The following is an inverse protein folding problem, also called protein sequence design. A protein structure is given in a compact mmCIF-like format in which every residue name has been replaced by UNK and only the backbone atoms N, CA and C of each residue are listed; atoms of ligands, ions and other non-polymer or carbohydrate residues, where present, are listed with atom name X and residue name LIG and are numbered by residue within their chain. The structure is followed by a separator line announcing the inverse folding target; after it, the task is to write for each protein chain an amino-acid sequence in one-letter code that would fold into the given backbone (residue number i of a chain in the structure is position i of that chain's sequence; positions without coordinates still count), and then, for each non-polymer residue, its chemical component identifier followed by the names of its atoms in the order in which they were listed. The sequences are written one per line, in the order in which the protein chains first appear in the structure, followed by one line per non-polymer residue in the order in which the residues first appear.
data_IF_604569104684
#
_entry.id   IF_604569104684
#
_cell.length_a   1.000
_cell.length_b   1.000
_cell.length_c   1.000
_cell.angle_alpha   90.00
_cell.angle_beta   90.00
_cell.angle_gamma   90.00
#
_symmetry.space_group_name_H-M   'P 1'
#
loop_
_entity.id
_entity.type
_entity.pdbx_description
1 polymer ?
#
# COMPACT_ATOMS: atom_id res chain seq x y z
N UNK A 1 -33.76 4.30 20.21
CA UNK A 1 -33.65 4.35 18.72
C UNK A 1 -32.41 5.06 18.30
N UNK A 2 -32.09 3.82 17.67
CA UNK A 2 -30.70 3.52 17.12
C UNK A 2 -30.73 4.13 15.63
N UNK A 3 -30.20 5.09 15.95
CA UNK A 3 -29.86 6.33 14.61
C UNK A 3 -29.16 5.51 13.74
N UNK A 4 -29.60 4.19 12.70
CA UNK A 4 -28.67 3.64 11.76
C UNK A 4 -28.23 4.29 10.75
N UNK A 5 -26.77 5.27 11.46
CA UNK A 5 -26.11 6.10 10.67
C UNK A 5 -25.80 5.16 9.51
N UNK A 6 -26.26 4.78 7.72
CA UNK A 6 -25.68 4.82 7.22
C UNK A 6 -24.66 5.33 7.19
N UNK A 7 -22.90 4.70 7.11
CA UNK A 7 -21.48 4.74 7.07
C UNK A 7 -21.06 5.91 6.27
N UNK A 8 -21.64 6.73 5.24
CA UNK A 8 -21.48 7.32 4.39
C UNK A 8 -20.49 8.08 4.48
N UNK A 9 -19.49 8.33 5.52
CA UNK A 9 -18.15 9.19 5.77
C UNK A 9 -17.39 8.33 6.57
N UNK A 10 -17.65 6.88 6.76
CA UNK A 10 -16.92 6.11 6.96
C UNK A 10 -15.58 6.06 6.03
N UNK A 11 -15.42 6.12 4.92
CA UNK A 11 -14.31 5.77 4.23
C UNK A 11 -13.66 6.88 3.55
N UNK A 12 -14.54 8.33 3.83
CA UNK A 12 -13.86 9.70 4.22
C UNK A 12 -13.02 9.85 5.30
N UNK A 13 -13.67 9.32 6.23
CA UNK A 13 -12.88 9.70 8.11
C UNK A 13 -11.64 8.44 7.99
N UNK A 14 -12.19 7.39 7.75
CA UNK A 14 -11.18 6.57 7.85
C UNK A 14 -10.12 6.86 6.43
N UNK A 15 -9.98 7.63 5.64
CA UNK A 15 -9.32 8.01 4.98
C UNK A 15 -8.24 9.25 5.63
N UNK A 16 -9.15 10.37 6.34
CA UNK A 16 -8.47 11.12 6.74
C UNK A 16 -8.16 10.55 8.36
N UNK A 17 -8.17 9.67 8.91
CA UNK A 17 -7.41 9.09 10.09
C UNK A 17 -6.40 8.76 9.81
N UNK A 18 -6.09 8.21 8.42
CA UNK A 18 -4.80 7.78 7.96
C UNK A 18 -3.61 8.97 8.01
N UNK A 19 -4.35 10.24 7.27
CA UNK A 19 -3.57 11.48 7.32
C UNK A 19 -2.78 11.55 8.58
N UNK A 20 -3.63 11.31 9.38
CA UNK A 20 -3.37 11.41 11.02
C UNK A 20 -2.29 10.89 11.47
N UNK A 21 -2.18 10.02 11.13
CA UNK A 21 -1.31 8.22 11.46
C UNK A 21 -0.21 9.04 10.16
N UNK A 22 0.07 9.33 9.54
CA UNK A 22 1.16 9.60 8.48
C UNK A 22 1.79 10.90 8.65
N UNK A 23 0.66 11.92 9.14
CA UNK A 23 1.27 13.00 9.83
C UNK A 23 2.08 13.23 11.53
N UNK A 24 1.71 12.33 12.36
CA UNK A 24 2.72 12.10 13.58
C UNK A 24 3.72 11.35 12.73
N UNK A 25 3.85 10.43 11.97
CA UNK A 25 5.60 9.63 11.92
C UNK A 25 6.40 10.15 10.91
N UNK A 26 5.24 11.36 9.97
CA UNK A 26 6.56 12.98 9.33
C UNK A 26 6.82 13.48 10.45
N UNK A 27 6.49 14.24 11.30
CA UNK A 27 6.95 14.80 12.77
C UNK A 27 8.13 13.76 13.70
N UNK A 28 7.69 13.01 13.87
CA UNK A 28 8.78 11.92 14.52
C UNK A 28 9.99 11.64 13.38
N UNK A 29 9.70 11.67 11.99
CA UNK A 29 11.29 11.44 11.58
C UNK A 29 12.21 12.39 11.68
N UNK A 30 13.74 12.21 12.01
CA UNK A 30 14.55 12.87 12.54
C UNK A 30 15.17 13.71 11.44
N UNK A 31 15.39 12.84 10.20
CA UNK A 31 16.27 13.35 9.16
C UNK A 31 15.18 13.55 8.42
N UNK A 32 15.77 15.01 7.18
CA UNK A 32 15.36 15.73 5.87
C UNK A 32 15.21 14.16 4.95
N UNK A 33 16.22 13.65 4.58
CA UNK A 33 16.23 12.54 3.35
C UNK A 33 14.93 11.84 3.84
N UNK A 34 14.99 11.00 4.71
CA UNK A 34 13.41 9.98 4.88
C UNK A 34 12.07 10.88 5.16
N UNK A 35 12.18 12.19 5.35
CA UNK A 35 11.19 12.90 5.60
C UNK A 35 10.65 13.16 3.76
N UNK A 36 11.43 13.68 3.32
CA UNK A 36 11.71 13.73 1.31
C UNK A 36 11.25 12.43 0.80
N UNK A 37 11.55 11.25 1.20
CA UNK A 37 10.99 10.16 1.13
C UNK A 37 9.77 10.05 1.04
N UNK A 38 9.50 9.70 2.04
CA UNK A 38 7.65 10.02 2.37
C UNK A 38 7.01 10.98 1.76
N UNK A 39 7.59 11.82 1.56
CA UNK A 39 6.18 12.93 0.71
C UNK A 39 6.32 12.57 -0.67
N UNK A 40 7.53 12.23 -1.63
CA UNK A 40 8.08 11.29 -2.94
C UNK A 40 6.88 10.09 -2.83
N UNK A 41 6.89 9.18 -1.75
CA UNK A 41 6.41 8.16 -2.22
C UNK A 41 4.98 8.09 -2.19
N UNK A 42 4.71 9.13 -0.67
CA UNK A 42 3.22 9.70 -0.67
C UNK A 42 2.09 9.86 -1.95
N UNK A 43 2.94 10.79 -2.34
CA UNK A 43 2.72 11.58 -3.89
C UNK A 43 2.90 10.67 -5.13
N UNK A 44 3.50 9.91 -5.46
CA UNK A 44 3.02 8.73 -6.14
C UNK A 44 2.54 8.18 -6.31
N UNK A 45 2.28 7.50 -4.52
CA UNK A 45 1.20 6.08 -4.50
C UNK A 45 -0.11 7.12 -4.43
N UNK A 46 -0.47 8.35 -4.12
CA UNK A 46 -1.73 8.76 -4.26
C UNK A 46 -1.79 8.56 -5.62
N UNK A 47 -1.60 8.73 -6.59
CA UNK A 47 -1.97 8.64 -8.34
C UNK A 47 -2.40 7.19 -8.47
N UNK A 48 -2.14 6.30 -7.18
CA UNK A 48 -2.67 5.16 -7.35
C UNK A 48 -4.15 4.69 -7.34
N UNK A 49 -4.40 5.76 -6.48
CA UNK A 49 -6.00 5.92 -6.25
C UNK A 49 -6.82 6.51 -7.84
N UNK A 50 -6.43 6.50 -8.70
CA UNK A 50 -6.55 7.54 -9.95
C UNK A 50 -7.18 5.75 -10.53
N UNK A 51 -6.97 4.40 -9.87
CA UNK A 51 -6.99 3.20 -10.82
C UNK A 51 -8.31 2.55 -9.61
N UNK A 52 -8.81 3.37 -8.76
CA UNK A 52 -9.81 2.77 -8.12
C UNK A 52 -11.27 2.52 -8.89
N UNK A 53 -11.29 2.85 -10.34
CA UNK A 53 -12.25 1.95 -11.45
C UNK A 53 -12.20 0.70 -12.02
N UNK A 54 -11.08 0.06 -11.81
CA UNK A 54 -10.32 -1.14 -11.29
C UNK A 54 -10.97 -1.90 -10.78
N UNK A 55 -10.79 -1.53 -9.73
CA UNK A 55 -11.36 -1.95 -8.25
C UNK A 55 -13.58 -1.98 -8.06
N UNK A 56 -13.55 -0.80 -8.13
CA UNK A 56 -14.94 -0.74 -8.04
C UNK A 56 -15.76 -0.72 -9.12
N UNK A 57 -17.12 -1.70 -8.73
CA UNK A 57 -18.00 -2.11 -7.86
C UNK A 57 -17.16 -3.70 -7.52
N UNK A 58 -16.49 -4.07 -8.40
CA UNK A 58 -16.38 -6.09 -8.55
C UNK A 58 -15.93 -5.94 -6.96
N UNK A 59 -14.78 -5.60 -6.59
CA UNK A 59 -13.80 -5.77 -5.41
C UNK A 59 -14.63 -5.04 -4.10
N UNK A 60 -15.24 -4.35 -4.29
CA UNK A 60 -15.47 -3.20 -3.19
C UNK A 60 -16.73 -2.15 -3.61
N UNK A 61 -17.58 -1.25 -3.02
CA UNK A 61 -17.83 -0.28 -3.55
C UNK A 61 -18.49 0.23 -1.95
N UNK A 62 -17.41 1.05 -1.52
CA UNK A 62 -17.81 2.65 -0.76
C UNK A 62 -18.98 3.65 -0.78
N UNK A 63 -19.77 3.56 -0.03
CA UNK A 63 -20.23 5.10 0.17
C UNK A 63 -19.12 6.13 0.18
N UNK A 64 -19.23 6.61 -0.62
CA UNK A 64 -18.00 7.88 -1.07
C UNK A 64 -18.64 9.61 -1.26
N UNK A 65 -17.54 10.10 -1.18
CA UNK A 65 -18.39 11.68 -0.82
C UNK A 65 -18.61 11.95 -1.84
N UNK A 66 -19.44 12.56 -2.02
CA UNK A 66 -20.57 12.93 -3.63
C UNK A 66 -21.01 11.64 -3.97
N UNK A 67 -21.26 10.80 -3.98
CA UNK A 67 -21.55 9.43 -4.04
C UNK A 67 -20.98 8.98 -5.52
N UNK A 68 -19.05 9.34 -5.88
CA UNK A 68 -18.70 9.19 -6.81
C UNK A 68 -18.78 7.50 -7.08
N UNK A 69 -18.00 6.63 -5.90
CA UNK A 69 -17.75 5.39 -6.25
C UNK A 69 -19.04 4.77 -6.95
N UNK A 70 -20.21 4.75 -6.63
CA UNK A 70 -21.26 4.16 -7.26
C UNK A 70 -21.75 4.78 -8.41
N UNK A 71 -21.14 6.16 -8.62
CA UNK A 71 -21.42 6.77 -9.89
C UNK A 71 -20.73 6.13 -11.06
N UNK A 72 -19.52 6.43 -10.72
CA UNK A 72 -18.64 6.27 -11.85
C UNK A 72 -17.30 4.94 -11.34
N UNK A 73 -17.24 4.94 -10.29
CA UNK A 73 -16.18 4.00 -9.94
C UNK A 73 -15.09 4.18 -9.40
N UNK A 74 -15.03 5.75 -9.06
CA UNK A 74 -13.93 5.98 -8.83
C UNK A 74 -13.90 7.63 -7.36
N UNK A 75 -13.27 7.41 -6.36
CA UNK A 75 -13.75 8.14 -5.29
C UNK A 75 -12.28 8.78 -4.81
N UNK A 76 -12.09 10.06 -4.24
CA UNK A 76 -11.11 11.30 -3.66
C UNK A 76 -10.56 10.56 -2.90
N UNK A 77 -11.12 9.81 -1.74
CA UNK A 77 -10.95 9.10 -0.50
C UNK A 77 -9.96 7.90 -1.32
N UNK A 78 -9.91 7.54 -2.05
CA UNK A 78 -8.92 6.18 -2.39
C UNK A 78 -7.72 7.16 -2.75
N UNK A 79 -7.30 8.62 -3.41
CA UNK A 79 -5.84 9.13 -3.30
C UNK A 79 -5.10 9.10 -1.99
N UNK A 80 -6.28 9.72 -1.09
CA UNK A 80 -5.88 10.25 0.42
C UNK A 80 -5.07 9.31 0.92
N UNK A 81 -6.27 8.08 0.83
CA UNK A 81 -5.61 6.94 1.11
C UNK A 81 -4.47 6.41 0.82
N UNK A 82 -4.01 6.22 -0.49
CA UNK A 82 -2.86 5.81 -1.39
C UNK A 82 -1.77 6.78 -1.10
N UNK A 83 -1.90 7.96 -0.85
CA UNK A 83 -1.08 8.84 0.13
C UNK A 83 -0.45 8.65 1.37
N UNK A 84 -1.76 8.15 2.04
CA UNK A 84 -1.57 7.83 3.73
C UNK A 84 -0.59 6.17 3.54
N UNK A 85 -0.85 5.54 2.74
CA UNK A 85 -0.32 4.07 3.13
C UNK A 85 1.02 4.07 2.39
N UNK A 86 0.71 4.96 1.29
CA UNK A 86 2.87 4.67 0.39
C UNK A 86 3.69 5.33 1.48
N UNK A 87 3.05 6.66 2.18
CA UNK A 87 4.30 7.03 2.82
C UNK A 87 4.31 6.40 4.29
N UNK A 88 3.52 5.76 4.71
CA UNK A 88 3.61 5.06 6.14
C UNK A 88 4.16 3.45 5.80
N UNK A 89 4.42 3.33 4.82
CA UNK A 89 5.34 1.76 4.14
C UNK A 89 6.35 2.31 3.92
N UNK A 90 6.47 3.17 3.22
CA UNK A 90 8.11 3.85 3.01
C UNK A 90 9.57 3.73 4.09
N UNK A 91 8.72 4.50 5.11
CA UNK A 91 9.38 5.36 5.83
C UNK A 91 9.37 4.39 7.50
N UNK A 92 8.28 3.30 7.78
CA UNK A 92 8.49 2.96 9.07
C UNK A 92 9.75 2.03 9.78
N UNK A 93 10.17 1.32 8.86
CA UNK A 93 11.59 0.73 9.01
C UNK A 93 12.25 1.80 9.41
N UNK A 94 12.63 2.67 9.16
CA UNK A 94 13.75 3.89 8.90
C UNK A 94 13.06 4.74 10.14
N UNK A 95 11.77 4.58 10.54
CA UNK A 95 11.85 5.32 11.67
C UNK A 95 12.09 4.50 12.98
N UNK A 96 11.82 2.96 12.67
CA UNK A 96 12.14 2.21 13.73
C UNK A 96 13.67 1.93 14.24
N UNK A 97 14.38 1.52 13.06
CA UNK A 97 15.51 1.27 12.90
C UNK A 97 17.00 2.15 12.99
N UNK A 98 16.17 3.51 12.64
CA UNK A 98 16.84 4.86 12.73
C UNK A 98 18.24 4.55 11.17
N UNK A 99 17.39 3.97 10.21
CA UNK A 99 18.49 4.12 9.15
C UNK A 99 18.07 5.13 8.20
N UNK A 100 18.77 5.45 7.19
CA UNK A 100 18.97 6.49 5.84
C UNK A 100 19.12 6.14 4.47
N UNK A 101 18.30 6.81 4.34
CA UNK A 101 18.25 6.17 2.66
C UNK A 101 20.22 7.45 2.36
N UNK A 102 21.16 6.19 1.75
CA UNK A 102 22.14 6.84 0.99
C UNK A 102 22.34 6.50 -0.27
N UNK A 103 23.10 6.98 -0.91
CA UNK A 103 23.17 7.06 -2.88
C UNK A 103 24.18 5.72 -2.77
N UNK A 104 23.77 4.80 -3.27
CA UNK A 104 25.31 3.65 -3.75
C UNK A 104 26.19 4.33 -5.09
N UNK A 105 27.65 4.02 -4.54
CA UNK A 105 28.58 4.58 -5.75
C UNK A 105 28.20 4.20 -7.04
N UNK A 106 28.58 4.56 -8.48
CA UNK A 106 28.43 4.14 -9.60
C UNK A 106 29.04 3.14 -9.92
N UNK A 107 30.16 2.22 -9.31
CA UNK A 107 30.34 0.72 -9.33
C UNK A 107 29.41 -0.31 -8.96
N UNK A 108 28.78 -0.01 -7.45
CA UNK A 108 27.73 -0.49 -7.19
C UNK A 108 26.63 -0.55 -8.36
N UNK A 109 26.40 0.44 -8.77
CA UNK A 109 25.36 0.25 -9.71
C UNK A 109 25.29 -0.33 -11.09
N UNK A 110 26.93 -0.85 -11.52
CA UNK A 110 27.47 -1.57 -12.47
C UNK A 110 27.92 -3.42 -12.07
N UNK A 111 27.19 -3.39 -11.22
CA UNK A 111 27.47 -4.88 -10.68
C UNK A 111 26.85 -6.08 -11.26
N UNK A 112 26.91 -7.17 -11.53
CA UNK A 112 26.07 -8.24 -12.56
C UNK A 112 24.62 -8.32 -11.97
N UNK A 113 24.25 -8.20 -10.76
CA UNK A 113 22.77 -8.22 -10.03
C UNK A 113 21.87 -7.27 -10.59
N UNK A 114 22.50 -6.25 -11.14
CA UNK A 114 21.76 -4.62 -11.67
C UNK A 114 21.60 -4.90 -13.07
N UNK A 115 21.62 -6.02 -13.66
CA UNK A 115 21.90 -6.08 -15.22
C UNK A 115 19.93 -5.66 -15.64
N UNK A 116 19.30 -6.81 -14.80
CA UNK A 116 17.58 -6.42 -14.70
C UNK A 116 16.97 -5.31 -13.97
N UNK A 117 17.84 -4.52 -13.17
CA UNK A 117 17.21 -3.54 -12.62
C UNK A 117 16.15 -2.91 -12.74
N UNK A 118 15.72 -2.70 -14.05
CA UNK A 118 14.56 -1.99 -14.83
C UNK A 118 13.57 -2.90 -15.10
N UNK A 119 13.97 -3.65 -15.41
CA UNK A 119 12.75 -5.01 -15.06
C UNK A 119 12.41 -4.93 -14.28
N UNK A 120 13.19 -5.46 -13.06
CA UNK A 120 12.73 -5.78 -11.67
C UNK A 120 11.87 -4.55 -11.16
N UNK A 121 12.23 -3.37 -11.72
CA UNK A 121 11.25 -2.04 -11.35
C UNK A 121 9.90 -2.13 -11.77
N UNK A 122 9.74 -2.29 -13.07
CA UNK A 122 8.75 -2.62 -14.05
C UNK A 122 7.88 -3.88 -13.81
N UNK A 123 8.70 -4.53 -13.05
CA UNK A 123 7.93 -6.22 -12.64
C UNK A 123 6.48 -5.90 -12.19
N UNK A 124 6.14 -5.16 -11.10
CA UNK A 124 4.87 -4.74 -10.76
C UNK A 124 3.98 -4.57 -11.58
N UNK A 125 3.79 -3.10 -12.01
CA UNK A 125 3.09 -2.86 -13.14
C UNK A 125 2.80 -3.66 -14.25
N UNK A 126 3.88 -4.47 -15.06
CA UNK A 126 3.79 -5.38 -16.17
C UNK A 126 3.07 -6.47 -15.76
N UNK A 127 3.25 -7.02 -14.55
CA UNK A 127 2.18 -8.22 -14.26
C UNK A 127 1.23 -7.98 -13.73
N UNK A 128 0.78 -6.68 -12.78
CA UNK A 128 -0.20 -6.11 -12.68
C UNK A 128 -1.33 -6.11 -14.01
N UNK A 129 -0.69 -5.11 -15.09
CA UNK A 129 -1.49 -5.18 -16.60
C UNK A 129 -1.61 -6.71 -17.46
N UNK A 130 -0.92 -7.28 -16.93
CA UNK A 130 -0.57 -8.87 -17.79
C UNK A 130 -1.92 -9.62 -16.96
N UNK A 131 -1.99 -9.77 -15.69
CA UNK A 131 -2.79 -10.13 -14.91
C UNK A 131 -4.81 -9.85 -15.51
N UNK A 132 -4.60 -8.46 -15.28
CA UNK A 132 -5.83 -7.74 -15.57
C UNK A 132 -6.47 -8.23 -17.20
N UNK A 133 -5.85 -8.23 -18.00
CA UNK A 133 -6.35 -8.62 -19.45
C UNK A 133 -5.81 -10.17 -19.79
N UNK A 134 -5.72 -10.60 -18.95
CA UNK A 134 -5.41 -12.65 -19.18
C UNK A 134 -5.81 -13.47 -18.43
N UNK A 135 -6.13 -12.75 -17.14
CA UNK A 135 -6.80 -13.81 -16.18
C UNK A 135 -8.07 -12.96 -15.72
N UNK A 136 -9.07 -14.23 -15.24
CA UNK A 136 -10.65 -14.00 -14.93
C UNK A 136 -10.34 -13.71 -13.18
N UNK A 137 -9.44 -12.77 -12.50
CA UNK A 137 -9.10 -12.59 -11.44
C UNK A 137 -9.90 -11.18 -11.12
N UNK A 138 -10.34 -11.68 -9.59
CA UNK A 138 -10.56 -9.92 -8.78
C UNK A 138 -9.41 -9.12 -9.03
N UNK A 139 -9.39 -7.99 -9.45
CA UNK A 139 -8.30 -6.63 -9.50
C UNK A 139 -7.53 -7.23 -8.04
N UNK A 140 -8.30 -6.96 -6.81
CA UNK A 140 -7.23 -7.05 -5.72
C UNK A 140 -6.32 -8.31 -6.07
N UNK A 141 -6.51 -9.64 -6.27
CA UNK A 141 -5.39 -10.53 -6.12
C UNK A 141 -4.95 -10.58 -7.36
N UNK A 142 -4.85 -9.64 -8.29
CA UNK A 142 -3.92 -9.23 -9.63
C UNK A 142 -2.47 -8.28 -8.56
N UNK A 143 -3.53 -7.14 -8.40
CA UNK A 143 -2.78 -6.32 -7.40
C UNK A 143 -1.78 -7.04 -6.41
N UNK A 144 -2.04 -7.60 -5.52
CA UNK A 144 -1.15 -8.74 -4.77
C UNK A 144 -0.50 -10.07 -4.94
N UNK A 145 -0.99 -10.58 -6.74
CA UNK A 145 0.21 -11.59 -6.75
C UNK A 145 1.54 -10.27 -7.81
N UNK A 146 0.85 -9.37 -8.48
CA UNK A 146 1.79 -8.32 -8.58
C UNK A 146 2.97 -8.00 -7.60
N UNK A 147 2.48 -7.15 -6.67
CA UNK A 147 3.01 -6.54 -5.26
C UNK A 147 4.23 -7.44 -5.02
N UNK A 148 3.82 -8.96 -4.69
CA UNK A 148 4.60 -10.57 -4.37
C UNK A 148 5.82 -10.67 -5.29
N UNK A 149 5.00 -11.06 -6.53
CA UNK A 149 6.25 -11.27 -7.77
C UNK A 149 7.00 -9.94 -8.31
N UNK A 150 7.28 -8.88 -7.47
CA UNK A 150 8.03 -7.48 -8.18
C UNK A 150 8.54 -7.31 -7.30
N UNK A 151 8.11 -7.50 -5.56
CA UNK A 151 9.06 -7.41 -4.65
C UNK A 151 10.04 -8.58 -4.60
N UNK A 152 9.89 -9.56 -5.06
CA UNK A 152 10.76 -11.11 -5.34
C UNK A 152 12.03 -10.51 -6.36
N UNK A 153 11.55 -9.93 -7.53
CA UNK A 153 12.20 -9.58 -8.25
C UNK A 153 13.38 -8.26 -8.33
N UNK A 154 12.49 -7.16 -7.16
CA UNK A 154 13.14 -6.45 -6.55
C UNK A 154 14.14 -6.86 -5.35
N UNK A 155 14.03 -8.00 -4.25
CA UNK A 155 14.64 -8.57 -3.79
C UNK A 155 15.73 -9.15 -4.21
N UNK A 156 15.70 -9.86 -5.48
CA UNK A 156 16.91 -10.52 -6.42
C UNK A 156 17.83 -9.58 -7.35
N UNK A 157 17.43 -8.33 -7.23
CA UNK A 157 18.05 -7.35 -7.73
C UNK A 157 18.92 -6.70 -6.27
N UNK A 158 18.49 -6.58 -5.20
CA UNK A 158 18.81 -5.64 -3.97
C UNK A 158 18.45 -6.39 -3.06
N UNK A 159 19.52 -7.26 -2.68
CA UNK A 159 19.14 -8.67 -1.74
C UNK A 159 19.86 -7.74 -0.48
N UNK A 160 20.33 -6.59 -0.22
CA UNK A 160 20.12 -5.49 0.81
C UNK A 160 19.79 -4.89 1.58
N UNK A 161 17.93 -5.08 0.96
CA UNK A 161 16.72 -4.68 1.09
C UNK A 161 15.82 -5.67 1.74
N UNK A 162 16.31 -6.88 1.44
CA UNK A 162 15.50 -8.01 2.14
C UNK A 162 15.16 -7.72 3.50
N UNK A 163 15.43 -7.70 4.26
CA UNK A 163 15.64 -7.33 5.71
C UNK A 163 14.31 -6.22 5.86
N UNK A 164 14.84 -5.16 5.49
CA UNK A 164 13.64 -3.80 5.06
C UNK A 164 12.42 -3.85 4.65
N UNK A 165 12.43 -5.05 3.52
CA UNK A 165 10.96 -5.58 2.96
C UNK A 165 10.34 -6.15 3.93
N UNK A 166 11.19 -7.59 4.30
CA UNK A 166 10.11 -8.47 5.40
C UNK A 166 10.02 -7.54 7.18
N UNK A 167 10.16 -6.59 7.13
CA UNK A 167 10.58 -6.36 8.76
C UNK A 167 8.84 -5.47 7.84
N UNK A 168 8.94 -4.49 7.10
CA UNK A 168 7.96 -3.42 7.03
C UNK A 168 6.76 -4.21 6.54
N UNK A 169 7.24 -5.57 5.87
CA UNK A 169 5.82 -6.03 5.38
C UNK A 169 4.72 -6.25 6.76
N UNK A 170 5.75 -6.65 7.79
CA UNK A 170 5.16 -7.43 9.21
C UNK A 170 4.75 -6.08 9.66
N UNK A 171 5.21 -5.11 10.05
CA UNK A 171 4.64 -3.86 11.09
C UNK A 171 3.90 -3.07 9.97
N UNK A 172 3.68 -2.89 8.74
CA UNK A 172 2.82 -2.42 8.17
C UNK A 172 1.42 -3.22 7.66
N UNK A 173 1.46 -4.84 8.05
CA UNK A 173 0.41 -5.53 8.37
C UNK A 173 -0.04 -5.00 9.74
N UNK A 174 0.59 -5.18 10.90
CA UNK A 174 0.33 -5.08 11.87
C UNK A 174 -0.55 -3.26 12.20
N UNK A 175 0.04 -1.95 11.77
CA UNK A 175 -0.38 -1.14 11.52
C UNK A 175 -1.41 -1.11 10.81
N UNK A 176 -2.11 -2.17 9.79
CA UNK A 176 -3.01 -1.68 8.96
C UNK A 176 -4.34 -3.02 9.65
N UNK A 177 -3.47 -3.80 10.38
CA UNK A 177 -4.80 -4.72 10.75
C UNK A 177 -5.70 -3.91 11.87
N UNK A 178 -4.71 -3.14 12.83
CA UNK A 178 -4.99 -2.04 13.75
C UNK A 178 -6.04 -1.48 13.19
N UNK A 179 -5.55 -0.25 12.13
CA UNK A 179 -6.48 1.23 11.73
C UNK A 179 -7.77 0.02 11.44
N UNK A 180 -7.81 -0.88 10.50
CA UNK A 180 -9.32 -2.00 10.30
C UNK A 180 -10.02 -2.47 11.49
N UNK A 181 -9.42 -2.88 12.38
CA UNK A 181 -9.92 -2.97 13.56
C UNK A 181 -10.31 -1.99 14.30
N UNK A 182 -9.98 -0.61 13.86
CA UNK A 182 -10.70 0.35 14.51
C UNK A 182 -12.23 1.01 13.67
N UNK A 183 -11.99 0.67 12.68
CA UNK A 183 -13.33 0.67 11.11
C UNK A 183 -14.38 -0.27 11.96
N UNK A 184 -13.92 -1.36 12.03
CA UNK A 184 -14.84 -2.61 12.31
C UNK A 184 -15.54 -2.14 13.99
N UNK A 185 -15.02 -1.57 14.65
CA UNK A 185 -15.39 -1.44 15.83
C UNK A 185 -16.14 -0.18 16.05
N UNK A 186 -16.42 0.68 15.20
CA UNK A 186 -16.80 1.88 15.04
C UNK A 186 -18.27 1.80 14.22
N UNK A 187 -18.38 0.93 12.98
CA UNK A 187 -18.67 0.89 12.01
C UNK A 187 -19.10 -1.18 12.00
N UNK A 188 -19.91 -1.35 13.04
CA UNK A 188 -20.09 -3.02 12.99
C UNK A 188 -20.64 -3.17 11.65
N UNK A 189 -20.56 -4.55 10.94
CA UNK A 189 -20.94 -4.95 9.77
C UNK A 189 -20.33 -4.03 8.66
N UNK A 190 -19.65 -2.96 8.13
CA UNK A 190 -19.43 -2.25 7.62
C UNK A 190 -18.36 -3.25 6.34
N UNK A 191 -17.85 -4.07 6.98
CA UNK A 191 -16.81 -4.82 5.66
C UNK A 191 -18.09 -6.04 4.59
N UNK A 192 -19.13 -6.62 5.63
CA UNK A 192 -19.86 -6.79 4.98
C UNK A 192 -21.03 -6.49 4.05
N UNK A 193 -21.14 -4.86 4.43
CA UNK A 193 -21.60 -3.88 3.31
C UNK A 193 -21.34 -3.81 2.49
N UNK A 194 -20.08 -3.10 2.29
CA UNK A 194 -18.95 -2.58 1.46
C UNK A 194 -17.78 -3.62 0.08
N UNK A 195 -17.24 -4.54 1.17
CA UNK A 195 -16.97 -5.59 0.14
C UNK A 195 -17.38 -6.64 -0.20
N UNK A 196 -17.34 -6.53 -1.67
CA UNK A 196 -17.95 -8.06 -2.50
C UNK A 196 -17.48 -9.36 -2.10
N UNK A 197 -17.97 -10.10 -0.69
CA UNK A 197 -17.49 -11.29 0.02
C UNK A 197 -17.75 -12.29 -1.01
N UNK A 198 -18.87 -12.29 -2.23
CA UNK A 198 -19.08 -13.27 -3.07
C UNK A 198 -17.71 -13.24 -4.02
N UNK A 199 -17.29 -12.05 -4.42
CA UNK A 199 -16.76 -11.61 -6.07
C UNK A 199 -14.73 -12.10 -5.11
N UNK A 200 -15.18 -12.80 -4.34
CA UNK A 200 -13.66 -12.68 -3.50
C UNK A 200 -13.73 -13.89 -2.68
N UNK A 201 -12.68 -14.61 -1.39
CA UNK A 201 -12.65 -15.32 -0.92
C UNK A 201 -13.98 -15.69 0.37
N UNK A 202 -14.54 -14.90 0.40
CA UNK A 202 -15.68 -14.52 1.48
C UNK A 202 -14.82 -14.64 3.29
N UNK A 203 -13.62 -15.06 3.34
CA UNK A 203 -12.50 -15.66 4.34
C UNK A 203 -12.45 -14.14 4.78
N UNK A 204 -13.06 -14.33 6.55
CA UNK A 204 -12.70 -12.88 7.26
C UNK A 204 -11.93 -13.79 8.24
N UNK A 205 -10.84 -12.78 8.97
CA UNK A 205 -9.70 -13.23 9.65
C UNK A 205 -10.34 -11.58 10.72
N UNK A 206 -10.75 -11.77 12.09
CA UNK A 206 -11.58 -10.94 13.37
C UNK A 206 -12.10 -9.94 12.40
N UNK A 207 -13.07 -10.49 11.30
CA UNK A 207 -14.07 -9.23 10.52
C UNK A 207 -13.39 -8.75 9.22
N UNK A 208 -12.05 -8.53 9.06
CA UNK A 208 -11.44 -8.54 8.27
C UNK A 208 -11.60 -9.15 7.01
N UNK A 209 -11.45 -9.07 5.93
CA UNK A 209 -11.10 -9.84 4.89
C UNK A 209 -9.78 -10.29 4.17
N UNK A 210 -9.96 -11.89 4.22
CA UNK A 210 -8.55 -12.07 4.24
C UNK A 210 -7.80 -11.49 3.02
N UNK A 211 -8.11 -10.83 1.93
CA UNK A 211 -7.99 -9.91 0.78
C UNK A 211 -6.86 -8.80 1.49
N UNK A 212 -7.38 -7.84 2.39
CA UNK A 212 -6.95 -7.07 3.12
C UNK A 212 -5.33 -6.90 3.56
N UNK A 213 -5.12 -8.48 4.63
CA UNK A 213 -4.13 -9.12 5.48
C UNK A 213 -3.32 -9.27 3.89
N UNK A 214 -3.53 -9.72 2.69
CA UNK A 214 -2.67 -10.07 2.20
C UNK A 214 -2.15 -8.73 1.06
N UNK A 215 -2.92 -7.72 0.63
CA UNK A 215 -2.90 -6.31 0.48
C UNK A 215 -1.80 -6.33 1.28
N UNK A 216 -2.31 -5.84 2.52
CA UNK A 216 -1.22 -5.07 3.76
C UNK A 216 0.28 -5.70 3.54
N UNK A 217 0.18 -6.91 3.48
CA UNK A 217 1.48 -7.61 3.66
C UNK A 217 2.26 -7.36 2.43
N UNK A 218 1.26 -7.76 1.05
CA UNK A 218 1.93 -7.55 0.07
C UNK A 218 2.48 -6.03 -0.62
N UNK A 219 1.74 -5.11 -0.17
CA UNK A 219 2.08 -3.78 -0.15
C UNK A 219 3.10 -2.90 0.95
N UNK A 220 2.97 -3.52 1.74
CA UNK A 220 4.42 -2.87 3.06
C UNK A 220 5.95 -3.99 2.31
N UNK A 221 5.68 -4.92 1.85
CA UNK A 221 6.95 -6.09 1.40
C UNK A 221 7.50 -5.15 -0.23
N UNK A 222 6.40 -4.50 -1.01
CA UNK A 222 6.78 -4.18 -2.37
C UNK A 222 7.33 -2.95 -2.03
N UNK A 223 6.65 -1.57 -1.42
CA UNK A 223 6.65 -0.77 -1.25
C UNK A 223 7.84 -0.14 -0.53
N UNK A 224 8.42 -0.75 0.27
CA UNK A 224 9.01 -0.24 1.26
C UNK A 224 10.74 -0.21 0.81
N UNK A 225 10.76 -0.62 -0.46
CA UNK A 225 12.03 -0.77 -1.33
C UNK A 225 11.74 -0.09 -2.56
N UNK A 226 10.46 0.22 -2.95
CA UNK A 226 10.57 0.62 -3.94
C UNK A 226 11.33 2.81 -4.27
N UNK A 227 11.55 3.13 -3.30
CA UNK A 227 12.00 4.42 -3.45
C UNK A 227 13.89 4.12 -3.49
N UNK A 228 14.22 3.04 -2.50
CA UNK A 228 15.78 2.85 -2.55
C UNK A 228 15.85 2.21 -4.51
N UNK A 229 15.12 1.14 -4.61
CA UNK A 229 15.53 0.98 -6.05
C UNK A 229 15.39 1.73 -7.21
N UNK A 230 14.43 2.45 -7.09
CA UNK A 230 14.41 3.49 -8.06
C UNK A 230 15.66 4.94 -8.20
N UNK A 231 15.73 5.40 -6.96
CA UNK A 231 16.61 6.15 -7.01
C UNK A 231 18.17 5.84 -6.73
N UNK A 232 18.76 4.52 -6.51
CA UNK A 232 20.07 4.35 -6.57
C UNK A 232 20.46 4.36 -5.23
N UNK A 233 19.48 3.93 -3.94
CA UNK A 233 19.86 4.40 -2.26
C UNK A 233 20.26 3.13 -1.87
N UNK A 234 20.87 3.20 -0.70
CA UNK A 234 21.17 2.08 0.06
C UNK A 234 21.10 2.10 1.21
N UNK A 235 20.40 1.40 2.14
CA UNK A 235 20.53 1.84 3.95
C UNK A 235 21.71 2.39 4.67
N UNK A 236 21.63 2.76 5.18
CA UNK A 236 22.58 3.70 5.90
C UNK A 236 22.03 3.83 7.66
N UNK A 237 22.83 2.98 8.86
CA UNK A 237 22.11 2.96 10.12
C UNK A 237 22.85 4.63 10.72
N UNK A 238 21.87 5.35 10.80
CA UNK A 238 22.21 6.36 11.80
C UNK A 238 23.07 6.55 13.39
#
# INVERSE_FOLDING_TARGET
MIVSHEPQFAWLLWSAFLIVIWGIIYVLLKNKESKKEMLVVSFWTSLLGLTEPLFVPEYWNPPSLFDLAHRTGFDIESLIFSFGIGGVAVVIYDLIFRTRPERITAHEQHLSQHRYHLLALLSTPIIFLLLLITAPLNPIYSAVIAMVVGGLFTWYCRPELKKKMLVSAMIFLGIYFVYFLTLIALYPNYVEQVWNLQDISGILIVGIPLEEILFGVSFGFFWSSVYEHFTWRKLQSL
#
